data_IF_677346567855
#
_entry.id   IF_677346567855
#
_cell.length_a   1.000
_cell.length_b   1.000
_cell.length_c   1.000
_cell.angle_alpha   90.00
_cell.angle_beta   90.00
_cell.angle_gamma   90.00
#
_symmetry.space_group_name_H-M   'P 1'
#
loop_
_entity.id
_entity.type
_entity.pdbx_description
1 polymer ?
#
# COMPACT_ATOMS: atom_id res chain seq x y z
N UNK A 1 -60.99 -3.84 49.16
CA UNK A 1 -60.06 -3.77 50.28
C UNK A 1 -59.15 -5.38 50.05
N UNK A 2 -60.30 -6.41 50.27
CA UNK A 2 -59.38 -7.49 50.22
C UNK A 2 -58.52 -8.25 48.73
N UNK A 3 -58.96 -7.38 47.22
CA UNK A 3 -58.19 -7.91 46.35
C UNK A 3 -56.77 -6.75 46.62
N UNK A 4 -56.93 -5.83 47.11
CA UNK A 4 -55.00 -4.97 47.37
C UNK A 4 -54.14 -5.65 47.91
N UNK A 5 -55.08 -6.58 48.81
CA UNK A 5 -54.32 -7.14 49.91
C UNK A 5 -53.53 -8.60 49.00
N UNK A 6 -54.40 -9.10 48.58
CA UNK A 6 -53.61 -10.38 47.94
C UNK A 6 -53.07 -9.87 46.88
N UNK A 7 -52.64 -8.54 45.80
CA UNK A 7 -52.09 -8.72 44.74
C UNK A 7 -50.75 -8.11 45.78
N UNK A 8 -50.74 -7.44 46.76
CA UNK A 8 -49.60 -6.95 47.47
C UNK A 8 -48.36 -8.41 48.41
N UNK A 9 -49.51 -9.35 48.37
CA UNK A 9 -48.30 -10.48 48.91
C UNK A 9 -47.85 -11.43 47.39
N UNK A 10 -48.97 -11.17 46.41
CA UNK A 10 -48.53 -11.78 45.07
C UNK A 10 -47.19 -10.81 44.47
N UNK A 11 -47.40 -9.62 44.70
CA UNK A 11 -45.94 -8.58 44.52
C UNK A 11 -44.84 -8.67 45.19
N UNK A 12 -45.04 -9.29 46.33
CA UNK A 12 -43.70 -9.55 47.42
C UNK A 12 -43.68 -10.91 47.15
N UNK A 13 -44.08 -11.88 47.13
CA UNK A 13 -43.48 -13.16 46.55
C UNK A 13 -42.84 -13.30 45.00
N UNK A 14 -43.62 -12.57 44.33
CA UNK A 14 -42.71 -12.16 43.03
C UNK A 14 -41.75 -11.65 42.74
N UNK A 15 -41.54 -10.79 44.01
CA UNK A 15 -40.03 -9.70 44.33
C UNK A 15 -39.29 -10.67 44.74
N UNK A 16 -39.65 -11.55 45.84
CA UNK A 16 -38.55 -12.57 46.62
C UNK A 16 -37.99 -13.19 45.14
N UNK A 17 -39.02 -14.18 44.71
CA UNK A 17 -38.45 -14.82 43.48
C UNK A 17 -37.77 -14.07 42.72
N UNK A 18 -37.93 -13.16 42.07
CA UNK A 18 -37.17 -12.34 41.55
C UNK A 18 -35.58 -12.02 42.08
N UNK A 19 -35.59 -11.71 43.14
CA UNK A 19 -34.32 -11.25 44.06
C UNK A 19 -33.30 -12.41 43.96
N UNK A 20 -34.37 -13.27 44.23
CA UNK A 20 -33.46 -15.17 44.53
C UNK A 20 -32.80 -15.53 42.76
N UNK A 21 -33.65 -15.50 42.03
CA UNK A 21 -33.00 -15.27 40.60
C UNK A 21 -32.06 -14.78 40.24
N UNK A 22 -31.94 -13.50 40.53
CA UNK A 22 -30.91 -12.80 41.01
C UNK A 22 -29.75 -12.84 41.08
N UNK A 23 -30.03 -13.55 41.96
CA UNK A 23 -28.80 -13.51 43.48
C UNK A 23 -28.02 -14.99 43.01
N UNK A 24 -29.17 -16.23 42.01
CA UNK A 24 -28.70 -17.00 41.57
C UNK A 24 -28.11 -16.55 40.16
N UNK A 25 -28.06 -15.97 39.63
CA UNK A 25 -27.17 -15.37 37.84
C UNK A 25 -26.17 -15.03 38.58
N UNK A 26 -25.82 -13.79 39.46
CA UNK A 26 -25.07 -13.12 40.08
C UNK A 26 -23.83 -14.64 40.50
N UNK A 27 -24.69 -15.58 40.77
CA UNK A 27 -23.66 -16.65 41.47
C UNK A 27 -23.11 -17.31 40.38
N UNK A 28 -23.70 -17.91 39.33
CA UNK A 28 -23.35 -18.18 37.96
C UNK A 28 -22.26 -17.57 37.32
N UNK A 29 -22.21 -16.22 37.07
CA UNK A 29 -21.44 -15.35 36.35
C UNK A 29 -19.93 -16.07 37.40
N UNK A 30 -19.03 -16.41 36.54
CA UNK A 30 -17.73 -16.48 37.31
C UNK A 30 -17.27 -15.36 37.49
N UNK A 31 -17.60 -14.77 38.30
CA UNK A 31 -16.71 -13.97 39.36
C UNK A 31 -15.09 -14.67 39.72
N UNK A 32 -14.78 -15.32 39.01
CA UNK A 32 -13.35 -15.66 39.40
C UNK A 32 -12.24 -14.03 39.79
N UNK A 33 -11.37 -14.26 40.44
CA UNK A 33 -10.77 -13.42 40.60
C UNK A 33 -9.91 -12.60 38.92
N UNK A 34 -10.08 -13.22 38.18
CA UNK A 34 -9.82 -13.33 37.09
C UNK A 34 -10.30 -12.24 36.39
N UNK A 35 -11.54 -12.71 36.15
CA UNK A 35 -12.87 -11.53 35.19
C UNK A 35 -13.23 -10.16 35.96
N UNK A 36 -12.88 -10.24 37.26
CA UNK A 36 -12.46 -8.89 37.87
C UNK A 36 -11.29 -8.08 37.18
N UNK A 37 -10.23 -8.46 37.61
CA UNK A 37 -8.91 -8.32 37.08
C UNK A 37 -9.40 -7.48 35.32
N UNK A 38 -10.33 -8.45 34.85
CA UNK A 38 -10.45 -7.92 32.99
C UNK A 38 -11.16 -7.12 32.94
N UNK A 39 -11.81 -7.17 33.90
CA UNK A 39 -13.00 -5.94 33.61
C UNK A 39 -12.62 -4.40 34.69
N UNK A 40 -11.69 -4.56 35.87
CA UNK A 40 -10.76 -3.45 36.30
C UNK A 40 -9.67 -3.26 35.79
N UNK A 41 -8.85 -3.79 34.76
CA UNK A 41 -8.20 -3.87 33.49
C UNK A 41 -8.88 -4.04 32.37
N UNK A 42 -9.31 -3.66 31.55
CA UNK A 42 -9.90 -3.50 30.41
C UNK A 42 -8.40 -3.54 29.92
N UNK A 43 -8.18 -4.62 29.09
CA UNK A 43 -6.97 -4.85 28.19
C UNK A 43 -6.84 -3.62 27.79
N UNK A 44 -5.50 -2.83 28.38
CA UNK A 44 -4.77 -1.84 28.00
C UNK A 44 -4.54 -1.86 26.87
N UNK A 45 -5.16 -1.83 25.82
CA UNK A 45 -4.73 -1.00 24.34
C UNK A 45 -3.96 -0.45 24.75
N UNK A 46 -2.62 -0.61 25.28
CA UNK A 46 -1.73 0.14 24.79
C UNK A 46 -1.02 0.35 23.31
N UNK A 47 -2.73 1.22 23.01
CA UNK A 47 -2.46 1.90 21.94
C UNK A 47 -1.27 2.52 21.51
N UNK A 48 -0.07 2.19 21.56
CA UNK A 48 1.11 3.03 21.44
C UNK A 48 0.55 3.53 19.78
N UNK A 49 -0.23 4.53 19.77
CA UNK A 49 -0.08 5.67 18.70
C UNK A 49 1.57 6.09 18.28
N UNK A 50 2.24 5.43 17.82
CA UNK A 50 3.43 5.76 17.31
C UNK A 50 2.94 6.48 16.01
N UNK A 51 2.70 7.71 16.33
CA UNK A 51 2.18 8.38 15.20
C UNK A 51 0.71 8.81 15.27
N UNK A 52 0.77 10.16 15.88
CA UNK A 52 -0.54 10.85 16.18
C UNK A 52 -0.98 10.88 14.72
N UNK A 53 -1.70 10.23 14.13
CA UNK A 53 -2.73 10.63 12.96
C UNK A 53 -4.27 11.35 13.27
N UNK A 54 -3.98 12.83 12.86
CA UNK A 54 -4.73 13.83 13.44
C UNK A 54 -5.59 13.68 12.41
N UNK A 55 -6.10 12.78 11.52
CA UNK A 55 -7.33 12.46 10.60
C UNK A 55 -7.11 11.37 9.90
N UNK A 56 -8.29 10.50 9.17
CA UNK A 56 -8.39 9.69 8.71
C UNK A 56 -7.88 9.88 7.41
N UNK A 57 -7.40 11.17 7.08
CA UNK A 57 -6.74 11.25 5.27
C UNK A 57 -5.56 11.06 5.50
N UNK A 58 -4.60 11.43 6.79
CA UNK A 58 -3.27 11.11 6.80
C UNK A 58 -2.79 9.59 6.41
N UNK A 59 -3.92 9.21 7.20
CA UNK A 59 -3.45 7.23 7.54
C UNK A 59 -3.81 6.82 6.21
N UNK A 60 -4.66 7.27 5.03
CA UNK A 60 -5.18 7.06 4.30
C UNK A 60 -4.12 7.81 3.06
N UNK A 61 -3.44 8.99 3.53
CA UNK A 61 -2.14 9.45 2.29
C UNK A 61 -1.21 8.57 1.44
N UNK A 62 -0.56 7.87 2.46
CA UNK A 62 0.78 6.64 1.96
C UNK A 62 -0.14 5.69 1.23
N UNK A 63 -1.49 5.27 1.02
CA UNK A 63 -1.99 4.94 -0.08
C UNK A 63 -2.20 5.16 -1.44
N UNK A 64 -2.94 6.43 -1.13
CA UNK A 64 -3.55 7.36 -1.83
C UNK A 64 -2.13 7.69 -3.30
N UNK A 65 -1.51 7.85 -2.25
CA UNK A 65 0.08 8.58 -2.81
C UNK A 65 0.50 7.42 -3.96
N UNK A 66 0.52 6.11 -2.74
CA UNK A 66 1.52 5.52 -4.01
C UNK A 66 0.32 5.09 -4.96
N UNK A 67 -0.92 5.25 -4.76
CA UNK A 67 -1.96 4.28 -6.12
C UNK A 67 -1.86 5.37 -7.04
N UNK A 68 -1.56 6.52 -7.08
CA UNK A 68 -1.90 7.88 -7.77
C UNK A 68 -0.80 7.85 -8.75
N UNK A 69 1.16 7.57 -8.11
CA UNK A 69 1.81 7.46 -8.72
C UNK A 69 2.09 5.65 -9.84
N UNK A 70 1.30 5.15 -9.17
CA UNK A 70 1.54 3.75 -9.84
C UNK A 70 0.19 4.02 -11.64
N UNK A 71 -0.94 4.43 -11.20
CA UNK A 71 -1.99 4.92 -12.29
C UNK A 71 -1.47 6.00 -12.95
N UNK A 72 -1.08 7.23 -12.94
CA UNK A 72 0.32 7.81 -13.36
C UNK A 72 0.94 7.26 -14.26
N UNK A 73 2.01 6.34 -13.96
CA UNK A 73 3.07 6.01 -14.92
C UNK A 73 1.91 4.92 -15.69
N UNK A 74 0.90 4.25 -15.53
CA UNK A 74 0.25 3.60 -16.14
C UNK A 74 -0.34 4.67 -16.95
N UNK A 75 -0.82 5.46 -17.23
CA UNK A 75 -1.94 6.20 -17.90
C UNK A 75 -0.55 7.20 -18.94
N UNK A 76 0.60 7.48 -18.62
CA UNK A 76 1.55 7.77 -19.32
C UNK A 76 1.90 7.06 -20.41
N UNK A 77 2.03 5.42 -20.10
CA UNK A 77 2.38 4.65 -20.17
C UNK A 77 1.94 3.58 -21.48
N UNK A 78 0.47 4.26 -21.65
CA UNK A 78 -0.36 3.75 -22.30
C UNK A 78 -0.49 4.96 -23.39
N UNK A 79 -0.82 6.11 -23.24
CA UNK A 79 -0.32 7.59 -23.56
C UNK A 79 0.65 7.57 -24.60
N UNK A 80 1.97 7.72 -24.44
CA UNK A 80 3.02 7.55 -24.82
C UNK A 80 3.19 6.10 -24.78
N UNK A 81 3.42 6.39 -26.84
CA UNK A 81 3.82 4.86 -27.74
C UNK A 81 5.25 5.04 -27.53
N UNK A 82 5.86 4.33 -26.34
CA UNK A 82 6.99 4.20 -25.97
C UNK A 82 7.61 3.00 -26.61
N UNK A 83 6.66 2.31 -27.39
CA UNK A 83 7.32 1.66 -28.88
C UNK A 83 7.46 1.68 -30.39
N UNK A 84 7.28 2.83 -30.46
CA UNK A 84 7.25 3.80 -31.90
C UNK A 84 8.96 3.74 -32.16
N UNK A 85 9.52 2.81 -32.58
CA UNK A 85 10.76 3.59 -33.25
C UNK A 85 10.94 4.53 -33.96
N UNK A 86 11.39 5.53 -33.85
CA UNK A 86 11.97 7.03 -34.35
C UNK A 86 13.64 6.94 -34.91
N UNK A 87 13.65 6.60 -35.56
CA UNK A 87 14.89 6.60 -36.09
C UNK A 87 15.57 4.93 -36.14
N UNK A 88 16.88 4.33 -37.23
CA UNK A 88 18.25 3.90 -37.15
C UNK A 88 18.87 4.33 -36.23
N UNK A 89 19.20 3.48 -34.77
CA UNK A 89 20.12 3.81 -34.23
C UNK A 89 20.90 2.53 -33.57
N UNK A 90 22.34 2.61 -33.97
CA UNK A 90 23.43 1.46 -33.82
C UNK A 90 23.46 0.95 -32.55
N UNK A 91 23.06 1.09 -31.43
CA UNK A 91 23.43 0.45 -29.87
C UNK A 91 21.91 0.61 -28.88
N UNK A 92 22.02 -0.49 -28.73
CA UNK A 92 20.56 -0.60 -27.89
C UNK A 92 20.90 0.18 -26.33
N UNK A 93 22.12 0.36 -26.11
CA UNK A 93 22.01 1.43 -24.84
C UNK A 93 21.58 3.10 -24.94
N UNK A 94 22.37 3.67 -25.57
CA UNK A 94 21.43 4.55 -25.81
C UNK A 94 20.37 5.01 -26.66
N UNK A 95 19.52 3.72 -27.16
CA UNK A 95 17.74 3.57 -27.13
C UNK A 95 17.45 3.64 -26.04
N UNK A 96 18.22 2.85 -24.81
CA UNK A 96 17.57 2.17 -23.70
C UNK A 96 18.01 3.76 -22.87
N UNK A 97 18.84 4.11 -22.68
CA UNK A 97 19.28 5.97 -22.43
C UNK A 97 18.00 6.90 -23.26
N UNK A 98 17.79 6.96 -24.20
CA UNK A 98 17.16 8.17 -24.67
C UNK A 98 15.11 7.75 -24.08
N UNK A 99 15.28 6.08 -23.98
CA UNK A 99 13.51 6.12 -23.50
C UNK A 99 13.43 6.01 -21.92
N UNK A 100 14.37 5.99 -21.23
CA UNK A 100 14.32 5.94 -19.61
C UNK A 100 14.66 7.39 -19.41
N UNK A 101 15.22 8.26 -20.09
CA UNK A 101 15.62 10.18 -20.12
C UNK A 101 14.23 10.26 -20.48
N UNK A 102 13.22 10.47 -21.16
CA UNK A 102 11.88 10.83 -21.44
C UNK A 102 10.97 10.54 -20.20
N UNK A 103 10.87 8.70 -20.35
CA UNK A 103 9.67 8.25 -19.26
C UNK A 103 10.35 8.15 -17.82
N UNK A 104 11.75 8.99 -17.48
CA UNK A 104 12.19 9.36 -16.23
C UNK A 104 11.68 10.83 -15.43
N UNK A 105 11.92 11.60 -16.71
CA UNK A 105 11.83 13.04 -17.13
C UNK A 105 10.54 13.43 -16.28
N UNK A 106 9.33 12.60 -16.88
CA UNK A 106 7.70 12.48 -16.71
C UNK A 106 7.46 11.57 -15.16
N UNK A 107 8.09 10.78 -14.87
CA UNK A 107 7.94 9.89 -13.52
C UNK A 107 9.00 11.47 -12.35
N UNK A 108 9.85 12.38 -12.56
CA UNK A 108 10.07 13.00 -12.00
C UNK A 108 8.91 14.33 -11.66
N UNK A 109 8.66 14.83 -12.88
CA UNK A 109 7.04 15.64 -13.45
C UNK A 109 5.84 15.32 -12.41
N UNK A 110 5.74 14.06 -12.36
CA UNK A 110 4.23 13.09 -11.87
C UNK A 110 4.50 13.46 -10.36
N UNK A 111 5.28 13.23 -10.07
CA UNK A 111 6.04 12.78 -8.36
C UNK A 111 6.11 14.26 -7.63
N UNK A 112 6.47 15.25 -8.08
CA UNK A 112 6.62 16.77 -8.16
C UNK A 112 5.18 17.33 -7.29
N UNK A 113 4.57 17.03 -8.89
CA UNK A 113 3.35 17.43 -8.98
C UNK A 113 2.43 17.41 -7.93
N UNK A 114 2.38 15.82 -7.78
CA UNK A 114 1.60 15.07 -7.00
C UNK A 114 2.42 15.25 -5.16
N UNK A 115 3.47 15.75 -4.91
CA UNK A 115 3.45 16.10 -3.72
C UNK A 115 3.55 17.61 -3.31
N UNK A 116 3.19 18.66 -4.28
CA UNK A 116 2.50 20.07 -4.10
C UNK A 116 1.61 19.93 -3.58
N UNK A 117 0.59 18.62 -4.82
CA UNK A 117 -0.73 18.55 -4.16
C UNK A 117 -1.30 18.21 -2.97
N UNK A 118 -0.21 17.54 -2.49
CA UNK A 118 -0.25 16.17 -0.71
C UNK A 118 -0.11 17.74 0.01
N UNK A 119 1.02 18.11 -0.22
CA UNK A 119 1.18 19.63 0.66
C UNK A 119 0.47 20.94 1.03
N UNK A 120 0.41 21.33 -0.41
CA UNK A 120 -0.13 22.53 -0.70
C UNK A 120 -1.86 22.64 -0.24
N UNK A 121 -2.60 21.54 -1.21
CA UNK A 121 -3.72 21.42 -1.39
C UNK A 121 -4.38 20.90 -0.02
N UNK A 122 -4.58 19.70 0.09
CA UNK A 122 -4.14 18.88 1.30
C UNK A 122 -3.77 19.15 2.98
N UNK A 123 -2.69 20.06 2.46
CA UNK A 123 -1.64 20.81 4.06
C UNK A 123 -1.60 19.11 4.78
N UNK A 124 -0.47 18.30 3.90
CA UNK A 124 -0.09 17.00 4.34
C UNK A 124 1.50 17.49 4.85
N UNK A 125 1.40 17.45 6.37
CA UNK A 125 2.84 17.89 7.07
C UNK A 125 3.65 16.39 7.04
N UNK A 126 4.66 16.08 6.86
CA UNK A 126 5.09 14.93 6.73
C UNK A 126 6.27 15.25 7.72
N UNK A 127 6.17 14.17 8.88
CA UNK A 127 6.96 14.02 10.03
C UNK A 127 8.43 14.39 9.59
N UNK A 128 8.94 13.39 8.81
CA UNK A 128 9.92 13.85 8.08
C UNK A 128 9.58 13.92 6.20
N UNK A 129 10.19 15.75 6.08
CA UNK A 129 10.18 15.83 4.89
C UNK A 129 11.07 15.14 3.96
N UNK A 130 12.70 15.44 4.27
CA UNK A 130 13.74 14.75 3.35
C UNK A 130 13.05 13.06 2.94
N UNK A 131 12.94 12.40 4.22
CA UNK A 131 12.45 10.50 4.12
C UNK A 131 10.95 10.81 2.91
N UNK A 132 10.26 11.91 3.45
CA UNK A 132 8.86 12.03 2.16
C UNK A 132 9.67 12.00 0.53
N UNK A 133 9.93 13.29 0.32
CA UNK A 133 10.41 13.31 -0.84
C UNK A 133 11.06 12.18 -1.32
N UNK A 134 12.27 11.28 -1.24
CA UNK A 134 13.16 10.33 -1.25
C UNK A 134 12.27 8.93 -1.44
N UNK A 135 11.05 8.86 -1.00
CA UNK A 135 10.29 7.63 -0.88
C UNK A 135 9.48 7.62 -2.36
N UNK A 136 8.70 9.65 -2.25
CA UNK A 136 7.62 9.68 -3.70
C UNK A 136 8.35 9.44 -5.12
N UNK A 137 9.69 10.15 -4.76
CA UNK A 137 10.84 9.38 -6.44
C UNK A 137 11.11 8.61 -6.32
N UNK A 138 11.52 7.48 -5.24
CA UNK A 138 11.53 6.54 -5.85
C UNK A 138 10.75 5.65 -6.18
N UNK A 139 9.84 5.96 -5.55
CA UNK A 139 8.24 5.03 -5.93
C UNK A 139 7.99 5.35 -7.38
N UNK A 140 7.97 6.66 -7.50
CA UNK A 140 7.54 6.81 -9.51
C UNK A 140 8.46 6.03 -10.13
N UNK A 141 9.98 6.36 -9.64
CA UNK A 141 10.89 5.78 -10.87
C UNK A 141 10.58 3.76 -10.84
N UNK A 142 10.27 3.85 -9.65
CA UNK A 142 10.69 2.28 -9.62
C UNK A 142 8.78 1.72 -10.13
N UNK A 143 7.42 2.34 -10.10
CA UNK A 143 6.45 2.32 -10.83
C UNK A 143 6.54 2.70 -12.68
N UNK A 144 7.53 3.68 -12.59
CA UNK A 144 7.63 3.94 -14.23
C UNK A 144 8.53 2.95 -14.86
N UNK A 145 9.31 2.45 -14.28
CA UNK A 145 10.31 1.53 -14.98
C UNK A 145 9.45 0.16 -14.58
N UNK A 146 8.71 -0.08 -13.89
CA UNK A 146 8.17 -1.58 -13.54
C UNK A 146 6.62 -1.37 -15.00
N UNK A 147 6.72 -0.49 -15.40
CA UNK A 147 5.18 -0.31 -16.11
C UNK A 147 5.99 -0.34 -17.94
N UNK A 148 6.75 0.54 -17.53
CA UNK A 148 7.72 0.72 -19.09
C UNK A 148 8.44 -0.67 -19.19
N UNK A 149 8.79 -1.55 -18.25
CA UNK A 149 9.32 -3.05 -19.13
C UNK A 149 8.23 -3.45 -19.29
N UNK A 150 7.41 -3.57 -18.72
CA UNK A 150 5.70 -4.61 -19.35
C UNK A 150 5.23 -3.87 -20.68
N UNK A 151 5.17 -3.05 -20.68
CA UNK A 151 4.80 -2.51 -21.95
C UNK A 151 5.38 -2.84 -22.82
N UNK A 152 7.39 -2.77 -22.74
CA UNK A 152 8.21 -2.69 -23.95
C UNK A 152 8.24 -4.17 -24.12
N UNK A 153 8.22 -4.99 -23.49
CA UNK A 153 8.43 -6.72 -23.36
C UNK A 153 6.99 -7.42 -24.35
N UNK A 154 6.04 -6.93 -23.65
CA UNK A 154 4.49 -7.74 -23.82
C UNK A 154 3.87 -6.85 -24.93
N UNK A 155 4.27 -5.34 -25.13
CA UNK A 155 3.24 -4.47 -26.02
C UNK A 155 2.04 -4.21 -25.40
N UNK A 156 0.77 -4.15 -25.94
CA UNK A 156 -0.59 -4.28 -25.52
C UNK A 156 -1.10 -4.95 -24.75
N UNK A 157 -0.55 -6.31 -24.94
CA UNK A 157 -0.47 -7.61 -23.88
C UNK A 157 -0.04 -6.86 -21.90
N UNK A 158 1.31 -6.33 -22.37
CA UNK A 158 2.10 -5.70 -21.55
C UNK A 158 0.98 -4.45 -20.69
N UNK A 159 0.29 -3.48 -21.13
CA UNK A 159 -0.65 -2.94 -21.00
C UNK A 159 -1.51 -3.70 -19.87
N UNK A 160 -2.22 -4.34 -20.57
CA UNK A 160 -3.70 -5.17 -19.63
C UNK A 160 -2.88 -5.60 -18.78
N UNK A 161 -1.29 -6.72 -18.60
CA UNK A 161 -1.01 -6.85 -17.16
C UNK A 161 -0.67 -5.94 -16.42
N UNK A 162 -0.44 -5.08 -16.59
CA UNK A 162 -0.02 -3.62 -15.43
C UNK A 162 -1.30 -3.31 -15.03
N UNK A 163 -2.38 -3.32 -15.56
CA UNK A 163 -3.69 -3.21 -14.46
C UNK A 163 -4.21 -4.34 -14.12
N UNK A 164 -3.91 -5.22 -14.27
CA UNK A 164 -4.30 -6.67 -13.48
C UNK A 164 -3.30 -6.56 -12.48
N UNK A 165 -2.08 -6.08 -12.27
CA UNK A 165 -0.81 -5.96 -11.57
C UNK A 165 -1.79 -4.88 -10.53
N UNK A 166 -1.80 -3.72 -10.72
CA UNK A 166 -2.54 -2.67 -9.92
C UNK A 166 -3.30 -3.13 -9.30
N UNK A 167 -4.79 -4.16 -9.88
CA UNK A 167 -5.66 -4.81 -9.26
C UNK A 167 -5.07 -5.23 -7.88
N UNK A 168 -4.18 -5.95 -8.29
CA UNK A 168 -3.87 -7.37 -7.66
C UNK A 168 -2.59 -6.67 -6.21
N UNK A 169 -2.56 -6.09 -6.78
CA UNK A 169 -1.64 -4.88 -5.58
C UNK A 169 -2.61 -4.01 -4.75
N UNK A 170 -3.42 -3.45 -4.69
CA UNK A 170 -4.87 -2.95 -4.55
C UNK A 170 -5.10 -3.92 -3.03
N UNK A 171 -5.83 -5.44 -3.47
CA UNK A 171 -5.88 -6.28 -3.03
C UNK A 171 -4.78 -7.14 -1.84
N UNK A 172 -3.52 -6.95 -2.25
CA UNK A 172 -2.23 -7.19 -1.56
C UNK A 172 -1.78 -6.44 -0.35
N UNK A 173 -2.29 -4.76 -0.80
CA UNK A 173 -1.80 -3.85 0.06
C UNK A 173 -2.30 -3.39 1.28
N UNK A 174 -1.46 -3.51 2.25
CA UNK A 174 -1.97 -3.34 3.46
C UNK A 174 -2.29 -1.85 4.11
N UNK A 175 -3.22 -1.35 2.73
CA UNK A 175 -3.95 0.57 2.45
C UNK A 175 -4.34 0.03 3.88
N UNK A 176 -5.64 -0.29 3.91
CA UNK A 176 -6.92 -0.10 4.77
C UNK A 176 -7.05 -1.02 5.93
N UNK A 177 -6.49 -2.40 5.81
CA UNK A 177 -6.38 -3.69 6.40
C UNK A 177 -5.30 -4.06 6.18
N UNK A 178 -4.67 -4.77 7.69
CA UNK A 178 -3.99 -5.76 7.93
C UNK A 178 -3.60 -6.23 6.78
N UNK A 179 -2.41 -6.83 6.77
CA UNK A 179 -2.51 -8.62 5.93
C UNK A 179 -2.90 -9.86 6.67
N UNK A 180 -3.03 -9.75 7.54
CA UNK A 180 -3.53 -10.75 8.18
C UNK A 180 -4.75 -10.68 8.32
N UNK A 181 -5.58 -9.91 7.95
CA UNK A 181 -7.10 -10.25 7.70
C UNK A 181 -7.43 -11.04 6.19
N UNK A 182 -5.90 -10.49 5.61
CA UNK A 182 -6.28 -10.91 3.98
C UNK A 182 -5.82 -12.82 3.90
N UNK A 183 -6.98 -13.45 2.89
CA UNK A 183 -6.45 -14.64 2.63
C UNK A 183 -5.23 -14.91 2.37
N UNK A 184 -5.04 -16.35 2.81
CA UNK A 184 -3.06 -16.80 2.53
C UNK A 184 -2.84 -16.78 1.18
N UNK A 185 -3.81 -16.17 -0.04
CA UNK A 185 -3.11 -16.08 -1.17
C UNK A 185 -2.78 -14.68 -1.06
N UNK A 186 -3.32 -13.46 -0.61
CA UNK A 186 -2.75 -12.05 -1.00
C UNK A 186 -2.08 -12.15 0.24
N UNK A 187 -1.87 -12.87 1.39
CA UNK A 187 -0.25 -12.69 2.43
C UNK A 187 0.48 -13.19 1.32
N UNK A 188 0.73 -14.50 0.62
CA UNK A 188 1.77 -14.72 -0.29
C UNK A 188 2.33 -13.73 -1.42
N UNK A 189 1.64 -13.01 -1.89
CA UNK A 189 1.93 -12.41 -2.77
C UNK A 189 2.45 -10.54 -2.42
N UNK A 190 1.70 -10.37 -1.16
CA UNK A 190 2.05 -8.90 -0.28
C UNK A 190 3.67 -8.60 -0.35
N UNK A 191 4.54 -9.82 0.02
CA UNK A 191 6.10 -9.67 -0.15
C UNK A 191 6.32 -9.24 -1.92
N UNK A 192 5.72 -9.83 -2.64
CA UNK A 192 6.13 -9.53 -4.16
C UNK A 192 5.72 -8.19 -4.80
N UNK A 193 4.87 -7.40 -3.96
CA UNK A 193 4.27 -6.36 -4.56
C UNK A 193 5.05 -4.78 -4.23
N UNK A 194 5.49 -4.53 -4.94
CA UNK A 194 6.04 -2.78 -4.57
C UNK A 194 5.55 -1.66 -4.07
N UNK A 195 3.94 -1.89 -4.31
CA UNK A 195 3.05 -0.98 -3.84
C UNK A 195 3.16 -1.63 -1.65
N UNK A 196 3.25 -2.63 -1.53
CA UNK A 196 3.57 -2.82 -0.24
C UNK A 196 4.38 -1.91 0.56
N UNK A 197 5.64 -1.86 -0.26
CA UNK A 197 7.06 -1.17 0.47
C UNK A 197 6.87 0.64 0.10
N UNK A 198 6.45 0.78 -0.52
CA UNK A 198 6.20 1.79 -1.20
C UNK A 198 5.27 2.85 -0.08
N UNK A 199 3.89 1.66 0.20
CA UNK A 199 3.32 2.64 1.47
C UNK A 199 3.56 2.59 3.12
N UNK A 200 4.70 1.63 2.78
CA UNK A 200 5.27 1.45 3.76
C UNK A 200 6.61 2.44 4.52
N UNK A 201 6.90 2.83 3.34
CA UNK A 201 7.89 3.75 3.24
C UNK A 201 7.08 4.85 3.49
N UNK A 202 6.21 5.32 2.75
CA UNK A 202 5.78 6.56 2.99
C UNK A 202 4.63 6.99 4.11
N UNK A 203 4.10 5.98 4.58
CA UNK A 203 3.70 5.57 6.52
C UNK A 203 4.66 6.32 7.26
N UNK A 204 5.76 5.98 6.85
CA UNK A 204 7.17 5.79 8.05
C UNK A 204 6.94 7.70 7.59
N UNK A 205 7.09 7.98 6.34
CA UNK A 205 8.18 9.22 5.85
C UNK A 205 6.72 10.27 6.50
N UNK A 206 5.33 9.99 6.12
CA UNK A 206 4.20 10.94 6.74
C UNK A 206 3.75 10.63 8.50
N UNK A 207 4.22 9.52 9.46
CA UNK A 207 3.57 9.87 10.63
C UNK A 207 4.68 9.24 11.73
N UNK A 208 5.72 8.89 10.88
CA UNK A 208 6.90 8.42 12.09
C UNK A 208 6.48 7.52 12.49
N UNK A 209 5.45 6.46 12.18
CA UNK A 209 5.36 5.51 13.41
C UNK A 209 5.93 4.49 13.38
N UNK A 210 7.13 4.00 12.43
CA UNK A 210 7.82 2.49 11.90
C UNK A 210 8.94 2.63 12.46
N UNK A 211 9.71 1.73 13.25
CA UNK A 211 11.32 1.83 12.87
C UNK A 211 11.79 2.19 11.72
N UNK A 212 12.85 3.81 11.71
CA UNK A 212 13.88 3.66 10.80
C UNK A 212 14.56 2.44 10.21
N UNK A 213 14.57 1.50 9.98
CA UNK A 213 14.93 0.43 9.94
C UNK A 213 14.19 -0.37 8.82
N UNK A 214 12.84 -0.47 8.87
CA UNK A 214 11.80 -1.04 8.04
C UNK A 214 11.72 -0.04 7.00
N UNK A 215 12.08 1.46 6.97
CA UNK A 215 12.21 2.63 6.08
C UNK A 215 13.17 1.63 5.01
N UNK A 216 14.65 1.98 5.32
CA UNK A 216 14.97 1.75 5.08
C UNK A 216 15.31 0.17 4.05
N UNK A 217 14.89 -0.74 4.83
CA UNK A 217 14.53 -2.19 4.04
C UNK A 217 13.38 -1.57 3.08
N UNK A 218 12.23 -1.32 3.10
CA UNK A 218 11.44 -0.91 1.95
C UNK A 218 11.84 0.08 0.64
N UNK A 219 13.19 0.36 1.07
CA UNK A 219 13.61 1.89 0.10
C UNK A 219 14.26 0.58 -0.41
N UNK A 220 15.07 -0.14 -0.16
CA UNK A 220 16.28 -1.32 -0.81
C UNK A 220 15.65 -2.01 -1.33
N UNK A 221 14.32 -2.15 -1.06
CA UNK A 221 13.49 -3.40 -2.09
C UNK A 221 12.83 -2.84 -3.21
N UNK A 222 12.57 -0.99 -2.32
CA UNK A 222 12.01 -0.31 -4.08
C UNK A 222 13.02 -0.05 -5.26
N UNK A 223 14.25 0.33 -4.83
CA UNK A 223 15.41 0.16 -5.39
C UNK A 223 16.28 -0.87 -6.34
N UNK A 224 15.42 -2.21 -5.64
CA UNK A 224 16.10 -3.69 -5.73
C UNK A 224 14.88 -3.52 -7.28
N UNK A 225 13.88 -3.44 -7.11
CA UNK A 225 12.95 -4.01 -7.87
C UNK A 225 13.25 -2.68 -9.48
N UNK A 226 13.79 -1.47 -9.13
CA UNK A 226 13.91 -0.21 -10.11
C UNK A 226 15.43 -0.90 -10.72
N UNK A 227 16.54 -1.62 -10.16
CA UNK A 227 17.21 -2.36 -10.82
C UNK A 227 17.14 -3.28 -11.19
N UNK A 228 16.41 -3.97 -11.38
CA UNK A 228 16.06 -5.28 -11.79
C UNK A 228 14.66 -4.97 -13.26
N UNK A 229 14.42 -4.39 -12.84
CA UNK A 229 13.23 -3.52 -13.86
C UNK A 229 14.25 -2.85 -15.27
N UNK A 230 15.08 -1.89 -14.86
CA UNK A 230 16.18 -1.49 -15.90
C UNK A 230 17.09 -2.36 -16.26
N UNK A 231 17.43 -3.44 -15.63
CA UNK A 231 18.05 -4.73 -16.46
C UNK A 231 17.42 -5.10 -17.44
N UNK A 232 16.53 -5.58 -16.76
CA UNK A 232 15.73 -6.67 -17.80
C UNK A 232 14.96 -5.65 -18.84
N UNK A 233 15.08 -4.74 -18.94
CA UNK A 233 15.14 -3.86 -20.45
C UNK A 233 16.07 -3.48 -21.05
N UNK A 234 16.90 -3.45 -20.33
CA UNK A 234 18.32 -3.20 -21.11
C UNK A 234 18.52 -5.07 -21.50
N UNK A 235 18.27 -5.81 -21.30
CA UNK A 235 19.02 -6.89 -21.62
C UNK A 235 17.71 -7.45 -22.50
N UNK A 236 16.47 -7.04 -22.55
CA UNK A 236 15.50 -7.12 -23.73
C UNK A 236 16.20 -6.52 -24.91
N UNK A 237 16.27 -5.20 -25.06
CA UNK A 237 16.78 -4.47 -25.71
C UNK A 237 18.26 -4.83 -26.37
N UNK A 238 19.16 -5.45 -25.76
CA UNK A 238 20.48 -6.25 -26.48
C UNK A 238 19.93 -7.41 -27.09
N UNK A 239 19.13 -8.07 -26.42
CA UNK A 239 18.59 -9.08 -27.46
C UNK A 239 17.61 -9.22 -28.84
N UNK A 240 16.47 -7.77 -28.58
CA UNK A 240 16.19 -7.81 -29.73
C UNK A 240 17.10 -6.93 -30.60
N UNK A 241 18.05 -5.80 -30.33
CA UNK A 241 18.99 -5.42 -31.34
C UNK A 241 20.30 -6.66 -31.80
N UNK A 242 20.24 -7.80 -30.94
CA UNK A 242 21.61 -9.02 -31.76
C UNK A 242 20.21 -9.54 -33.16
N UNK A 243 19.03 -9.65 -32.70
CA UNK A 243 17.71 -10.44 -34.15
C UNK A 243 17.74 -9.24 -34.68
N UNK A 244 17.95 -7.83 -34.75
CA UNK A 244 17.80 -7.06 -35.79
C UNK A 244 19.08 -6.92 -36.90
N UNK A 245 20.44 -6.90 -35.90
CA UNK A 245 21.80 -6.95 -36.70
C UNK A 245 22.22 -8.07 -37.45
N UNK A 246 21.16 -9.25 -37.31
CA UNK A 246 21.86 -10.76 -37.98
C UNK A 246 21.46 -10.95 -39.37
N UNK A 247 20.28 -10.09 -39.64
CA UNK A 247 19.71 -10.06 -40.89
C UNK A 247 19.55 -9.08 -42.09
N UNK A 248 21.19 -8.53 -41.59
CA UNK A 248 21.81 -7.09 -42.57
C UNK A 248 23.05 -7.86 -43.30
N UNK A 249 23.37 -9.01 -42.89
CA UNK A 249 24.67 -9.14 -43.12
C UNK A 249 24.23 -10.60 -43.99
N UNK A 250 23.30 -10.25 -45.45
CA UNK A 250 23.75 -10.97 -46.55
C UNK A 250 23.94 -10.29 -47.69
N UNK A 251 24.97 -10.62 -48.47
CA UNK A 251 25.35 -9.61 -49.73
C UNK A 251 25.09 -8.31 -50.00
#
# INVERSE_FOLDING_TARGET
>A
LLNGTSQLATGADTLSVKLADAANQIKLQPTGAATQQQIAKPVSSETNARGDVPNYGYALAPYVLSLSLFVGALAVNVIYPIRKTFAEQESAFRWWLAKVSVVGTVAFAQATILMLIMVYCLGLVPDHPGHFIGAVYLTSFAYMSIVSLLVIVLDNPGRFLAMILLVLQLGSSEGTFPIQTANGFFQAVNPLVPMTYSIRALRQAISGGLNSSFYTDSMWVLAGFLLAANVLMLGFFIYRGKRKFAHTSVD
#
